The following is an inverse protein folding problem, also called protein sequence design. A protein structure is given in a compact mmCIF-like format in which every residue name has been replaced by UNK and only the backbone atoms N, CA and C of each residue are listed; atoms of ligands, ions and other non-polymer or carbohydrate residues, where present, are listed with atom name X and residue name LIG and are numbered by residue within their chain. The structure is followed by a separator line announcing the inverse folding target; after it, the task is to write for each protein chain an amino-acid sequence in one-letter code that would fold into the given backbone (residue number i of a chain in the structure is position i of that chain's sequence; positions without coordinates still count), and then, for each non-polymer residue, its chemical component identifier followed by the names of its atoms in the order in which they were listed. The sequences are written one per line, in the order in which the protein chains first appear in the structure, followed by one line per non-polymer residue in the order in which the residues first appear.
data_IF_074913917007
#
_entry.id   IF_074913917007
#
_cell.length_a   1.000
_cell.length_b   1.000
_cell.length_c   1.000
_cell.angle_alpha   90.00
_cell.angle_beta   90.00
_cell.angle_gamma   90.00
#
_symmetry.space_group_name_H-M   'P 1'
#
loop_
_entity.id
_entity.type
_entity.pdbx_description
1 polymer ?
#
# COMPACT_ATOMS: atom_id res chain seq x y z
N UNK A 1 -15.18 -13.20 -13.91
CA UNK A 1 -14.51 -14.02 -13.39
C UNK A 1 -14.61 -13.23 -12.22
N UNK A 2 -15.12 -13.86 -11.01
CA UNK A 2 -15.09 -13.31 -9.42
C UNK A 2 -14.18 -14.22 -8.69
N UNK A 3 -12.69 -13.81 -7.88
CA UNK A 3 -12.19 -14.70 -7.44
C UNK A 3 -12.97 -15.46 -6.03
N UNK A 4 -14.23 -15.15 -5.82
CA UNK A 4 -15.04 -15.79 -4.64
C UNK A 4 -14.56 -15.13 -3.24
N UNK A 5 -13.74 -13.46 -3.69
CA UNK A 5 -13.44 -13.13 -2.04
C UNK A 5 -14.67 -12.14 -1.95
N UNK A 6 -15.10 -11.64 -0.72
CA UNK A 6 -15.58 -10.76 -0.46
C UNK A 6 -15.02 -9.41 0.08
N UNK A 7 -15.37 -8.29 0.02
CA UNK A 7 -14.64 -7.26 -0.02
C UNK A 7 -13.84 -7.26 1.16
N UNK A 8 -14.25 -7.92 3.00
CA UNK A 8 -13.24 -8.15 3.61
C UNK A 8 -12.18 -8.38 3.49
N UNK A 9 -12.62 -9.68 2.72
CA UNK A 9 -11.16 -10.23 2.47
C UNK A 9 -10.09 -9.75 1.86
N UNK A 10 -10.75 -9.22 0.37
CA UNK A 10 -9.75 -8.46 -0.04
C UNK A 10 -9.18 -7.53 0.75
N UNK A 11 -9.45 -6.48 1.76
CA UNK A 11 -8.94 -6.11 2.16
C UNK A 11 -7.93 -6.72 3.20
N UNK A 12 -7.95 -8.23 3.95
CA UNK A 12 -7.18 -8.28 4.13
C UNK A 12 -5.74 -8.28 3.40
N UNK A 13 -5.73 -9.28 2.31
CA UNK A 13 -4.96 -9.08 1.45
C UNK A 13 -3.90 -8.19 1.20
N UNK A 14 -5.33 -6.89 0.77
CA UNK A 14 -4.61 -5.42 0.69
C UNK A 14 -3.65 -5.02 1.31
N UNK A 15 -4.07 -5.18 3.08
CA UNK A 15 -3.14 -5.38 4.57
C UNK A 15 -1.71 -5.56 4.25
N UNK A 16 -1.85 -7.27 3.83
CA UNK A 16 -0.80 -7.34 3.94
C UNK A 16 0.09 -7.25 2.85
N UNK A 17 -0.61 -6.85 1.60
CA UNK A 17 0.30 -6.42 0.62
C UNK A 17 1.20 -5.08 1.24
N UNK A 18 0.12 -3.75 1.41
CA UNK A 18 0.78 -2.74 2.71
C UNK A 18 2.35 -2.83 3.19
N UNK A 19 1.63 -3.66 4.14
CA UNK A 19 3.17 -4.45 4.97
C UNK A 19 3.86 -4.88 3.96
N UNK A 20 4.17 -6.19 3.04
CA UNK A 20 4.64 -6.36 1.74
C UNK A 20 5.76 -5.01 1.52
N UNK A 21 5.39 -4.23 1.24
CA UNK A 21 5.59 -3.02 0.87
C UNK A 21 6.56 -2.67 1.19
N UNK A 22 6.12 -1.96 2.67
CA UNK A 22 6.86 -1.41 3.73
C UNK A 22 8.04 -2.03 3.73
N UNK A 23 7.59 -3.45 4.21
CA UNK A 23 8.85 -4.63 4.14
C UNK A 23 10.26 -4.74 3.46
N UNK A 24 9.72 -4.53 2.36
CA UNK A 24 10.73 -4.71 1.03
C UNK A 24 11.34 -3.21 1.41
N UNK A 25 10.90 -1.96 1.08
CA UNK A 25 11.62 -0.86 0.92
C UNK A 25 12.59 -0.53 2.43
N UNK A 26 12.24 -1.05 3.39
CA UNK A 26 12.90 -0.92 4.90
C UNK A 26 14.14 -2.48 4.87
N UNK A 27 13.61 -3.59 4.19
CA UNK A 27 15.10 -4.36 3.74
C UNK A 27 16.45 -3.88 2.96
N UNK A 28 15.49 -3.25 1.83
CA UNK A 28 16.27 -2.56 0.62
C UNK A 28 17.35 -1.53 1.59
N UNK A 29 16.49 -0.42 2.39
CA UNK A 29 17.17 0.85 2.72
C UNK A 29 18.72 -0.05 3.75
N UNK A 30 18.19 -0.86 4.12
CA UNK A 30 19.11 -1.43 5.74
C UNK A 30 19.88 -2.26 4.73
N UNK A 31 19.96 -3.20 4.07
CA UNK A 31 20.84 -3.86 2.87
C UNK A 31 21.31 -3.72 1.97
N UNK A 32 20.41 -2.78 1.08
CA UNK A 32 21.14 -2.47 -0.35
C UNK A 32 20.48 -3.34 -1.41
N UNK A 33 19.88 -4.48 -1.06
CA UNK A 33 19.13 -5.36 -1.76
C UNK A 33 17.62 -5.59 -1.81
N UNK A 34 17.36 -6.09 -3.09
CA UNK A 34 15.99 -6.01 -3.55
C UNK A 34 15.49 -6.87 -2.49
N UNK A 35 14.06 -7.16 -2.95
CA UNK A 35 13.26 -8.19 -1.53
C UNK A 35 13.47 -9.44 -2.36
N UNK A 36 13.53 -9.79 -3.76
CA UNK A 36 13.67 -11.13 -4.20
C UNK A 36 15.41 -11.52 -3.85
N UNK A 37 16.57 -10.56 -3.91
CA UNK A 37 17.33 -11.15 -3.58
C UNK A 37 17.47 -11.27 -2.16
N UNK A 38 16.76 -10.64 -1.08
CA UNK A 38 16.55 -11.05 0.16
C UNK A 38 16.13 -12.60 0.64
N UNK A 39 15.14 -12.56 -0.16
CA UNK A 39 14.60 -14.10 0.32
C UNK A 39 15.38 -15.12 -1.00
N UNK A 40 16.32 -14.93 -1.45
CA UNK A 40 17.38 -16.15 -1.85
C UNK A 40 18.69 -16.22 -0.94
N UNK A 41 18.70 -14.73 -0.33
CA UNK A 41 19.95 -15.38 1.00
C UNK A 41 19.50 -16.03 1.96
N UNK A 42 17.60 -15.70 2.23
CA UNK A 42 17.22 -15.89 3.50
C UNK A 42 16.99 -17.30 3.28
N UNK A 43 16.43 -17.89 2.13
CA UNK A 43 15.89 -19.47 1.58
C UNK A 43 17.06 -20.49 1.47
N UNK A 44 18.37 -19.84 0.88
CA UNK A 44 19.55 -19.97 0.15
C UNK A 44 19.40 -21.12 -1.05
N UNK A 45 17.95 -20.98 -1.36
CA UNK A 45 17.76 -21.49 -2.78
C UNK A 45 17.74 -20.06 -3.80
N UNK A 46 18.34 -20.28 -5.04
CA UNK A 46 19.28 -19.60 -6.03
C UNK A 46 17.76 -19.33 -6.32
N UNK A 47 17.86 -17.87 -6.80
CA UNK A 47 16.48 -17.00 -7.48
C UNK A 47 15.51 -17.61 -8.25
N UNK A 48 15.90 -18.39 -9.20
CA UNK A 48 15.48 -18.90 -10.69
C UNK A 48 14.51 -20.30 -9.82
N UNK A 49 15.01 -21.08 -8.82
CA UNK A 49 14.06 -22.16 -8.12
C UNK A 49 13.25 -21.21 -7.01
N UNK A 50 13.08 -19.96 -7.31
CA UNK A 50 12.00 -19.01 -6.64
C UNK A 50 11.06 -18.67 -7.63
N UNK A 51 11.21 -19.07 -8.79
CA UNK A 51 10.74 -18.01 -9.92
C UNK A 51 9.19 -18.88 -10.19
N UNK A 52 8.70 -19.84 -9.53
CA UNK A 52 7.78 -20.66 -9.56
C UNK A 52 6.94 -19.79 -8.50
N UNK A 53 7.32 -19.42 -7.63
CA UNK A 53 6.13 -18.85 -6.05
C UNK A 53 6.23 -17.32 -5.96
N UNK A 54 7.82 -16.92 -6.45
CA UNK A 54 7.40 -15.41 -6.93
C UNK A 54 5.90 -15.13 -8.16
N UNK A 55 6.37 -15.62 -9.31
CA UNK A 55 5.24 -15.51 -10.11
C UNK A 55 4.02 -15.68 -9.93
N UNK A 56 3.74 -16.87 -9.11
CA UNK A 56 2.65 -16.98 -8.31
C UNK A 56 1.86 -15.43 -7.40
N UNK A 57 2.71 -15.10 -6.15
CA UNK A 57 2.89 -14.05 -5.46
C UNK A 57 2.35 -12.38 -6.63
N UNK A 58 2.97 -12.67 -7.28
CA UNK A 58 2.90 -11.73 -8.68
C UNK A 58 1.65 -11.72 -9.16
N UNK A 59 1.20 -12.97 -10.04
CA UNK A 59 -0.46 -13.08 -10.45
C UNK A 59 -1.01 -12.80 -9.17
N UNK A 60 -1.18 -13.33 -8.05
CA UNK A 60 -1.82 -13.35 -6.95
C UNK A 60 -2.39 -11.43 -6.66
N UNK A 61 -1.28 -10.88 -6.69
CA UNK A 61 -1.52 -9.59 -6.44
C UNK A 61 -1.73 -9.25 -7.50
N UNK A 62 -1.92 -9.12 -8.56
CA UNK A 62 -2.24 -8.39 -9.56
C UNK A 62 -3.78 -8.74 -9.90
N UNK A 63 -4.25 -9.86 -9.96
CA UNK A 63 -5.38 -10.60 -10.02
C UNK A 63 -6.63 -9.92 -8.75
N UNK A 64 -6.05 -10.12 -7.19
CA UNK A 64 -6.79 -9.45 -6.09
C UNK A 64 -7.12 -7.74 -6.43
N UNK A 65 -5.79 -7.17 -6.73
CA UNK A 65 -6.40 -5.53 -7.29
C UNK A 65 -7.05 -5.58 -7.79
N UNK A 66 -7.09 -6.12 -9.24
CA UNK A 66 -7.82 -5.87 -10.42
C UNK A 66 -9.47 -6.51 -10.55
N UNK A 67 -9.39 -7.49 -10.06
CA UNK A 67 -10.70 -8.34 -9.79
C UNK A 67 -11.68 -7.91 -8.74
N UNK A 68 -12.78 -7.50 -9.23
CA UNK A 68 -14.07 -7.07 -8.14
C UNK A 68 -14.36 -8.18 -7.48
N UNK A 69 -14.59 -7.84 -5.87
CA UNK A 69 -14.77 -8.69 -5.09
C UNK A 69 -16.25 -8.27 -4.44
N UNK A 70 -16.65 -9.48 -4.28
CA UNK A 70 -18.35 -9.16 -3.71
C UNK A 70 -18.66 -8.25 -2.64
N UNK A 71 -19.64 -7.67 -2.36
CA UNK A 71 -20.70 -7.08 -1.38
C UNK A 71 -19.92 -5.13 -1.45
N UNK A 72 -20.34 -4.77 -0.75
CA UNK A 72 -20.05 -3.73 -0.28
C UNK A 72 -19.49 -2.66 0.89
N UNK A 73 -19.18 -1.84 1.55
CA UNK A 73 -18.87 -1.16 2.35
C UNK A 73 -19.42 -0.01 2.31
N UNK A 74 -19.97 0.23 3.42
CA UNK A 74 -20.92 1.40 3.84
C UNK A 74 -20.33 2.22 4.82
N UNK A 75 -20.22 3.74 4.01
CA UNK A 75 -19.39 4.46 5.11
C UNK A 75 -20.44 4.70 6.79
N UNK A 76 -20.19 5.17 7.66
CA UNK A 76 -20.59 5.40 8.93
C UNK A 76 -21.57 6.79 9.00
N UNK A 77 -22.50 6.77 9.55
CA UNK A 77 -23.34 7.87 9.56
C UNK A 77 -22.52 9.70 9.86
N UNK A 78 -21.63 9.68 11.05
CA UNK A 78 -20.55 10.24 10.99
C UNK A 78 -19.91 10.80 9.56
N UNK A 79 -19.11 9.78 8.90
CA UNK A 79 -19.09 10.33 7.36
C UNK A 79 -18.99 10.79 6.37
N UNK A 80 -20.45 10.55 6.75
CA UNK A 80 -21.57 11.32 5.46
C UNK A 80 -21.66 12.95 5.53
N UNK A 81 -21.20 13.08 7.51
CA UNK A 81 -21.45 14.38 7.94
C UNK A 81 -20.00 15.37 6.79
N UNK A 82 -20.79 16.68 5.87
CA UNK A 82 -19.53 17.54 5.63
C UNK A 82 -18.24 17.63 6.41
N UNK A 83 -16.73 17.67 5.19
CA UNK A 83 -15.69 17.74 5.82
C UNK A 83 -15.70 19.07 6.89
N UNK A 84 -15.12 19.64 7.27
CA UNK A 84 -14.48 20.29 8.33
C UNK A 84 -13.87 21.44 6.88
N UNK A 85 -13.99 23.08 7.05
CA UNK A 85 -13.06 24.22 5.95
C UNK A 85 -11.77 23.69 6.43
N UNK A 86 -11.19 23.70 5.38
CA UNK A 86 -9.91 23.31 5.68
C UNK A 86 -8.87 24.66 5.41
N UNK A 87 -7.18 24.64 5.52
CA UNK A 87 -6.99 25.78 5.36
C UNK A 87 -6.72 26.80 4.62
N UNK A 88 -7.18 26.34 2.90
CA UNK A 88 -7.15 26.22 1.60
C UNK A 88 -8.85 27.05 1.80
N UNK A 89 -9.58 26.62 2.87
CA UNK A 89 -10.83 27.62 2.72
C UNK A 89 -11.92 28.27 3.69
N UNK A 90 -10.94 28.05 4.55
CA UNK A 90 -11.15 29.55 6.05
C UNK A 90 -9.53 29.83 6.51
N UNK A 91 -9.78 31.01 6.08
CA UNK A 91 -8.55 31.88 6.57
C UNK A 91 -7.72 31.87 7.69
N UNK A 92 -9.01 31.90 9.01
CA UNK A 92 -8.78 31.35 10.09
C UNK A 92 -8.33 30.27 10.92
N UNK A 93 -7.60 28.98 9.91
CA UNK A 93 -7.37 28.19 10.29
C UNK A 93 -6.07 28.17 10.10
N UNK A 94 -5.78 27.69 11.40
CA UNK A 94 -3.46 27.89 11.17
C UNK A 94 -3.50 26.54 11.56
N UNK A 95 -2.00 26.16 11.42
CA UNK A 95 -1.02 25.17 11.65
C UNK A 95 -1.30 24.21 12.81
N UNK A 96 -2.00 25.19 13.80
CA UNK A 96 -2.28 24.87 15.49
C UNK A 96 -3.44 23.68 15.48
N UNK A 97 -4.41 23.70 14.34
CA UNK A 97 -4.90 22.93 14.45
C UNK A 97 -4.84 21.80 13.70
N UNK A 98 -4.27 21.11 13.51
CA UNK A 98 -3.76 20.27 12.38
C UNK A 98 -4.69 19.36 11.86
N UNK A 99 -5.82 18.63 12.21
CA UNK A 99 -6.64 18.05 11.81
C UNK A 99 -7.95 18.84 11.03
N UNK A 100 -8.57 20.70 11.68
CA UNK A 100 -9.14 21.47 10.44
C UNK A 100 -8.40 21.93 9.69
N UNK A 101 -6.69 22.09 9.72
CA UNK A 101 -5.86 22.41 8.65
C UNK A 101 -6.29 21.36 7.55
N UNK A 102 -5.73 20.35 7.86
CA UNK A 102 -5.93 19.07 6.75
C UNK A 102 -6.97 18.89 6.18
N UNK A 103 -8.31 19.45 6.84
CA UNK A 103 -9.73 19.40 5.95
C UNK A 103 -9.91 17.56 7.10
N UNK A 104 -9.89 17.66 8.07
CA UNK A 104 -10.14 15.83 8.51
C UNK A 104 -10.80 15.87 9.78
N UNK A 105 -11.64 15.10 10.10
CA UNK A 105 -12.32 14.68 11.00
C UNK A 105 -11.77 14.22 12.06
N UNK A 106 -10.81 13.18 11.64
CA UNK A 106 -10.34 12.22 12.19
C UNK A 106 -9.06 11.53 11.66
N UNK A 107 -8.48 11.04 12.06
CA UNK A 107 -7.22 9.99 11.78
C UNK A 107 -7.33 8.69 11.43
N UNK A 108 -7.58 8.09 10.02
CA UNK A 108 -8.13 6.88 9.54
C UNK A 108 -8.64 7.35 8.45
N UNK A 109 -8.55 6.09 7.52
CA UNK A 109 -9.02 5.55 6.10
C UNK A 109 -10.51 4.89 6.22
N UNK A 110 -11.88 5.11 5.06
CA UNK A 110 -12.56 4.45 5.31
C UNK A 110 -12.85 2.94 4.42
N UNK A 111 -13.58 1.87 4.80
CA UNK A 111 -13.20 0.57 4.63
C UNK A 111 -12.74 0.76 3.32
N UNK A 112 -13.33 1.85 2.38
CA UNK A 112 -13.25 1.95 0.58
C UNK A 112 -11.87 2.27 0.28
N UNK A 113 -11.43 3.37 1.19
CA UNK A 113 -10.07 4.19 0.79
C UNK A 113 -9.07 3.20 1.56
N UNK A 114 -9.17 2.30 2.62
CA UNK A 114 -8.96 1.83 2.60
C UNK A 114 -8.15 0.30 1.59
N UNK A 115 -9.12 0.28 1.31
CA UNK A 115 -9.12 -0.90 0.16
C UNK A 115 -8.16 -0.74 -0.81
N UNK A 116 -8.95 0.88 -1.77
CA UNK A 116 -8.26 1.37 -2.87
C UNK A 116 -6.49 1.25 -2.57
N UNK A 117 -6.03 2.19 -0.89
CA UNK A 117 -4.72 2.47 -0.56
C UNK A 117 -3.94 0.81 -0.66
N UNK A 118 -4.49 -0.23 -0.64
CA UNK A 118 -4.31 -1.46 -0.20
C UNK A 118 -4.11 -1.99 -1.61
N UNK A 119 -4.82 -2.28 -2.92
CA UNK A 119 -4.84 -2.31 -4.20
C UNK A 119 -4.00 -1.64 -5.05
N UNK A 120 -3.84 0.10 -4.68
CA UNK A 120 -2.06 0.17 -5.02
C UNK A 120 -1.20 -0.06 -4.69
N UNK A 121 -0.78 -0.46 -3.00
CA UNK A 121 0.47 -1.61 -2.91
C UNK A 121 0.19 -2.72 -3.56
N UNK A 122 -0.49 -3.46 -3.89
CA UNK A 122 -0.76 -4.84 -4.36
C UNK A 122 -0.10 -4.63 -6.03
N UNK A 123 -0.46 -3.35 -6.49
CA UNK A 123 0.13 -3.18 -8.05
C UNK A 123 1.59 -2.91 -7.98
N UNK A 124 1.55 -1.97 -7.08
CA UNK A 124 3.19 -1.65 -6.66
C UNK A 124 4.11 -2.35 -6.29
N UNK A 125 3.68 -3.58 -5.63
CA UNK A 125 4.27 -4.55 -5.06
C UNK A 125 4.71 -6.20 -6.35
N UNK A 126 3.71 -5.93 -7.24
CA UNK A 126 4.00 -6.86 -8.04
C UNK A 126 4.44 -6.47 -9.08
N UNK A 127 4.52 -4.77 -9.39
CA UNK A 127 4.99 -3.74 -10.62
C UNK A 127 6.71 -4.29 -9.82
N UNK A 128 6.80 -3.75 -9.10
CA UNK A 128 8.47 -4.09 -8.10
C UNK A 128 9.03 -5.41 -8.13
N UNK A 129 8.12 -6.37 -8.03
CA UNK A 129 9.09 -7.67 -8.35
C UNK A 129 9.49 -8.06 -9.51
N UNK A 130 8.52 -7.83 -10.39
CA UNK A 130 9.05 -7.59 -12.01
C UNK A 130 9.69 -6.78 -12.20
N UNK A 131 10.21 -5.86 -12.04
CA UNK A 131 10.84 -4.60 -12.12
C UNK A 131 12.45 -5.56 -11.67
N UNK A 132 12.44 -6.38 -10.34
CA UNK A 132 13.84 -6.59 -9.56
C UNK A 132 14.17 -8.15 -10.28
N UNK A 133 13.11 -8.99 -10.48
CA UNK A 133 13.33 -10.28 -11.40
C UNK A 133 13.91 -9.93 -12.97
N UNK A 134 13.49 -8.16 -13.68
CA UNK A 134 14.13 -8.34 -14.92
C UNK A 134 15.47 -7.60 -14.85
N UNK A 135 15.67 -6.49 -14.14
CA UNK A 135 16.74 -5.38 -13.99
C UNK A 135 17.86 -5.98 -12.76
N UNK A 136 17.88 -6.75 -11.53
CA UNK A 136 17.88 -6.83 -10.54
C UNK A 136 18.41 -5.53 -9.35
N UNK A 137 17.62 -5.03 -9.39
CA UNK A 137 17.52 -3.64 -8.79
C UNK A 137 16.24 -3.92 -7.67
N UNK A 138 16.07 -3.15 -6.57
CA UNK A 138 14.77 -3.24 -5.60
C UNK A 138 13.99 -2.32 -6.05
N UNK A 139 13.20 -2.20 -4.91
CA UNK A 139 11.99 -0.87 -5.46
C UNK A 139 12.51 0.50 -5.13
N UNK A 140 13.65 0.83 -3.98
CA UNK A 140 14.60 2.06 -3.69
C UNK A 140 15.49 2.06 -5.56
N UNK A 141 15.95 0.77 -5.81
CA UNK A 141 16.88 0.96 -6.95
C UNK A 141 16.30 1.37 -8.30
N UNK A 142 14.91 0.98 -8.35
CA UNK A 142 13.93 1.21 -10.06
C UNK A 142 13.41 2.45 -9.60
N UNK A 143 13.30 3.08 -8.39
CA UNK A 143 12.92 4.40 -7.95
C UNK A 143 14.10 5.53 -8.59
N UNK A 144 15.27 5.02 -8.02
CA UNK A 144 16.07 6.31 -8.39
C UNK A 144 16.42 5.92 -9.49
N UNK A 145 16.38 4.86 -11.05
CA UNK A 145 16.62 5.06 -11.91
C UNK A 145 15.61 5.37 -13.29
N UNK A 146 14.35 5.60 -12.46
CA UNK A 146 12.95 5.89 -13.33
C UNK A 146 12.92 7.22 -12.93
N UNK A 147 12.89 7.69 -11.56
CA UNK A 147 13.17 9.63 -11.13
C UNK A 147 14.42 10.53 -11.90
N UNK A 148 15.34 9.43 -11.93
CA UNK A 148 16.63 10.25 -11.50
C UNK A 148 17.02 10.92 -10.56
N UNK A 149 16.05 10.79 -9.29
CA UNK A 149 16.07 11.84 -7.99
C UNK A 149 17.03 10.57 -7.22
N UNK A 150 18.06 11.56 -6.56
CA UNK A 150 18.81 10.43 -5.79
C UNK A 150 18.06 10.34 -4.59
N UNK A 151 18.21 8.69 -4.18
CA UNK A 151 17.64 8.59 -2.95
C UNK A 151 17.84 9.09 -1.76
N UNK A 152 19.13 9.72 -1.11
CA UNK A 152 19.40 10.61 0.03
C UNK A 152 18.70 11.39 -0.15
N UNK A 153 17.97 12.53 -1.65
CA UNK A 153 16.43 13.93 -1.18
C UNK A 153 15.66 13.44 -1.14
N UNK A 154 15.38 11.56 -1.14
CA UNK A 154 13.91 11.48 -0.79
C UNK A 154 13.74 10.58 0.39
N UNK A 155 14.42 10.04 0.76
CA UNK A 155 14.82 9.15 2.00
C UNK A 155 13.25 9.57 3.03
N UNK A 156 13.25 10.52 3.07
CA UNK A 156 11.96 11.12 4.43
C UNK A 156 10.92 10.59 3.67
N UNK A 157 10.89 11.51 2.42
CA UNK A 157 9.03 11.14 1.65
C UNK A 157 9.13 9.45 1.49
N UNK A 158 9.98 8.37 0.72
CA UNK A 158 9.95 7.03 1.05
C UNK A 158 9.75 6.63 2.20
N UNK A 159 10.01 7.09 3.50
CA UNK A 159 10.17 6.59 4.56
C UNK A 159 8.30 6.77 5.04
N UNK A 160 7.91 7.53 5.03
CA UNK A 160 6.68 8.48 5.18
C UNK A 160 5.55 8.27 4.50
N UNK A 161 5.63 7.80 2.96
CA UNK A 161 4.61 7.48 2.37
C UNK A 161 4.49 5.65 1.72
N UNK A 162 6.36 5.60 1.54
CA UNK A 162 6.51 3.98 1.23
C UNK A 162 6.69 3.08 2.89
N UNK A 163 6.71 3.85 3.45
CA UNK A 163 6.88 3.07 4.60
C UNK A 163 5.76 2.95 5.90
N UNK A 164 5.61 4.44 6.50
CA UNK A 164 4.42 4.89 7.44
C UNK A 164 3.66 4.63 6.90
N UNK A 165 2.65 5.46 5.60
CA UNK A 165 1.88 5.50 5.63
C UNK A 165 1.14 4.49 5.52
N UNK A 166 1.40 3.28 4.37
CA UNK A 166 1.10 1.94 4.49
C UNK A 166 1.29 0.83 5.45
N UNK A 167 2.29 1.41 6.34
CA UNK A 167 2.10 0.41 7.91
C UNK A 167 0.87 1.09 8.66
N UNK A 168 0.88 2.09 8.83
CA UNK A 168 -0.32 2.64 9.55
C UNK A 168 -1.77 2.04 8.82
N UNK A 169 -1.65 2.57 7.49
CA UNK A 169 -3.25 2.03 6.86
C UNK A 169 -3.51 0.71 7.27
N UNK A 170 -2.14 -0.38 7.37
CA UNK A 170 -2.93 -1.81 6.93
C UNK A 170 -3.13 -2.05 8.82
N UNK A 171 -2.61 -1.35 10.09
CA UNK A 171 -3.16 -1.45 11.17
C UNK A 171 -4.79 -1.08 11.15
N UNK A 172 -4.76 0.09 10.91
CA UNK A 172 -5.98 0.96 11.38
C UNK A 172 -7.24 0.25 10.35
N UNK A 173 -8.09 0.07 11.61
CA UNK A 173 -9.58 -0.95 11.42
C UNK A 173 -10.49 -0.21 10.27
N UNK A 174 -10.48 1.49 9.65
CA UNK A 174 -11.03 2.12 8.99
C UNK A 174 -12.67 2.23 9.92
N UNK A 175 -13.11 3.27 9.00
CA UNK A 175 -14.19 3.54 9.60
C UNK A 175 -14.95 2.80 8.45
N UNK A 176 -16.80 2.36 8.86
CA UNK A 176 -17.51 1.95 7.51
C UNK A 176 -17.34 0.29 8.03
N UNK A 177 -18.70 -0.16 7.45
CA UNK A 177 -18.71 -2.00 8.06
C UNK A 177 -19.17 -2.37 6.05
N UNK A 178 -18.73 -3.83 6.32
CA UNK A 178 -19.07 -4.56 4.90
C UNK A 178 -20.78 -5.23 5.01
N UNK A 179 -21.15 -5.20 4.12
CA UNK A 179 -22.52 -5.54 3.91
C UNK A 179 -22.01 -6.03 2.71
N UNK A 180 -23.10 -7.66 2.88
CA UNK A 180 -22.80 -8.65 2.09
C UNK A 180 -24.39 -8.49 1.25
N UNK A 181 -24.22 -8.79 -0.22
CA UNK A 181 -25.08 -8.72 -1.40
C UNK A 181 -25.59 -9.81 -1.69
N UNK A 182 -26.99 -10.26 -0.76
CA UNK A 182 -26.98 -11.72 -1.17
C UNK A 182 -27.09 -11.83 -2.49
#
# INVERSE_FOLDING_TARGET
VSLGFTKSNELFVSRAAMIGVATSIIGELLTGKGALQQLGFETGLPIQELDGIVLFIIAFNLIAALLPAKGTFVPDEEELTPRPKGALQDSKVSLVTPGKFFGIKGLGFTKANELFAGRLAQLGFAASLIGEGLTGKGILGQLNVETGIPLKDVDAVLLVFGVILPFLAAINEGSGKFVDED
#
